data_IF_223689733033
#
_entry.id   IF_223689733033
#
_cell.length_a   1.000
_cell.length_b   1.000
_cell.length_c   1.000
_cell.angle_alpha   90.00
_cell.angle_beta   90.00
_cell.angle_gamma   90.00
#
_symmetry.space_group_name_H-M   'P 1'
#
loop_
_entity.id
_entity.type
_entity.pdbx_description
1 polymer ?
#
# COMPACT_ATOMS: atom_id res chain seq x y z
N UNK A 1 -18.40 24.64 13.42
CA UNK A 1 -17.67 24.50 11.88
C UNK A 1 -16.43 23.95 12.86
N UNK A 2 -16.10 22.59 12.18
CA UNK A 2 -14.48 22.03 13.00
C UNK A 2 -13.43 22.86 12.54
N UNK A 3 -12.65 23.18 13.66
CA UNK A 3 -11.16 23.80 13.61
C UNK A 3 -10.39 23.25 13.01
N UNK A 4 -9.01 23.74 12.39
CA UNK A 4 -7.53 22.78 12.10
C UNK A 4 -6.75 22.59 13.27
N UNK A 5 -5.97 21.68 13.95
CA UNK A 5 -5.41 21.42 15.14
C UNK A 5 -4.34 21.61 14.55
N UNK A 6 -3.93 20.94 13.57
CA UNK A 6 -2.39 20.97 13.24
C UNK A 6 -2.44 20.98 11.88
N UNK A 7 -1.34 21.05 11.04
CA UNK A 7 -0.95 20.88 9.40
C UNK A 7 0.44 20.32 9.56
N UNK A 8 0.81 19.14 8.88
CA UNK A 8 2.12 18.05 9.07
C UNK A 8 2.44 17.96 7.73
N UNK A 9 3.73 18.30 7.36
CA UNK A 9 4.76 18.07 5.96
C UNK A 9 4.80 16.73 5.63
N UNK A 10 4.54 15.88 4.38
CA UNK A 10 4.97 14.49 4.60
C UNK A 10 6.32 14.61 5.09
N UNK A 11 6.61 13.38 5.26
CA UNK A 11 8.04 12.91 5.86
C UNK A 11 8.78 12.49 4.51
N UNK A 12 10.15 12.58 4.97
CA UNK A 12 10.82 11.56 3.79
C UNK A 12 10.50 10.49 3.10
N UNK A 13 10.68 9.96 1.98
CA UNK A 13 10.46 8.64 1.94
C UNK A 13 11.29 7.77 2.29
N UNK A 14 10.40 6.30 2.51
CA UNK A 14 11.28 5.26 2.37
C UNK A 14 10.56 4.27 1.40
N UNK A 15 11.47 2.91 1.55
CA UNK A 15 10.79 1.67 1.02
C UNK A 15 10.55 0.81 1.83
N UNK A 16 8.64 0.17 1.34
CA UNK A 16 8.06 -0.99 2.20
C UNK A 16 8.62 -2.06 0.76
N UNK A 17 9.45 -2.90 1.61
CA UNK A 17 10.04 -4.18 0.18
C UNK A 17 10.71 -3.33 -0.76
N UNK A 18 10.54 -3.58 -2.24
CA UNK A 18 10.92 -3.19 -3.49
C UNK A 18 10.51 -2.22 -4.09
N UNK A 19 9.22 -2.73 -3.82
CA UNK A 19 7.67 -2.38 -4.52
C UNK A 19 6.97 -0.99 -4.58
N UNK A 20 7.32 -0.42 -2.89
CA UNK A 20 6.53 0.85 -2.53
C UNK A 20 7.41 1.54 -2.00
N UNK A 21 7.44 2.82 -3.20
CA UNK A 21 8.39 3.61 -2.33
C UNK A 21 7.53 4.55 -1.76
N UNK A 22 7.39 4.65 -0.68
CA UNK A 22 5.36 5.25 0.94
C UNK A 22 6.17 6.71 1.19
N UNK A 23 5.62 7.56 1.74
CA UNK A 23 5.98 8.31 2.89
C UNK A 23 4.61 8.18 4.00
N UNK A 24 5.28 7.35 5.08
CA UNK A 24 4.22 8.04 6.16
C UNK A 24 3.63 8.86 6.71
N UNK A 25 2.41 9.27 6.35
CA UNK A 25 1.51 10.80 6.51
C UNK A 25 1.50 10.89 7.79
N UNK A 26 0.91 9.51 8.16
CA UNK A 26 0.74 9.28 9.97
C UNK A 26 0.89 8.17 10.71
N UNK A 27 1.37 7.95 11.38
CA UNK A 27 1.73 6.73 12.46
C UNK A 27 1.42 6.55 14.05
N UNK A 28 0.48 5.35 14.52
CA UNK A 28 0.47 5.51 15.49
C UNK A 28 1.54 5.40 16.84
N UNK A 29 2.37 6.27 16.56
CA UNK A 29 3.99 6.37 17.17
C UNK A 29 3.56 7.92 17.41
N UNK A 30 2.95 8.59 16.47
CA UNK A 30 2.82 10.00 16.99
C UNK A 30 1.81 10.85 16.86
N UNK A 31 1.00 10.18 16.63
CA UNK A 31 -0.56 10.67 16.38
C UNK A 31 -1.78 9.95 17.12
N UNK A 32 -1.50 8.74 17.26
CA UNK A 32 -2.58 7.80 17.85
C UNK A 32 -4.05 8.12 18.34
N UNK A 33 -3.65 8.91 19.53
CA UNK A 33 -5.20 9.49 20.16
C UNK A 33 -5.81 10.67 19.36
N UNK A 34 -5.19 10.81 18.37
CA UNK A 34 -5.63 12.18 17.57
C UNK A 34 -6.82 11.17 16.55
N UNK A 35 -5.70 10.48 16.18
CA UNK A 35 -6.11 9.67 14.42
C UNK A 35 -7.22 8.96 14.65
N UNK A 36 -7.36 8.39 16.04
CA UNK A 36 -8.37 6.81 16.35
C UNK A 36 -9.67 7.08 15.44
N UNK A 37 -9.72 6.11 14.69
CA UNK A 37 -9.43 4.47 14.65
C UNK A 37 -8.04 4.45 13.94
N UNK A 38 -7.54 5.46 12.77
CA UNK A 38 -6.76 5.35 12.31
C UNK A 38 -5.25 5.08 12.58
N UNK A 39 -3.94 4.28 12.49
CA UNK A 39 -3.00 3.51 12.83
C UNK A 39 -2.00 3.78 11.53
N UNK A 40 -2.09 3.64 10.83
CA UNK A 40 -1.17 4.39 9.98
C UNK A 40 -1.57 4.81 8.78
N UNK A 41 -0.84 5.80 7.50
CA UNK A 41 -0.98 6.12 6.27
C UNK A 41 -0.20 5.88 5.50
N UNK A 42 0.67 5.35 4.73
CA UNK A 42 1.57 5.33 3.34
C UNK A 42 0.88 5.86 2.56
N UNK A 43 1.24 6.58 1.72
CA UNK A 43 1.31 7.47 0.60
C UNK A 43 2.40 6.54 -0.49
N UNK A 44 2.33 5.70 -1.53
CA UNK A 44 3.11 5.29 -2.21
C UNK A 44 3.25 6.29 -3.76
N UNK A 45 4.69 7.12 -4.02
CA UNK A 45 4.15 7.35 -5.13
C UNK A 45 3.89 9.20 -5.85
N UNK A 46 3.53 9.54 -6.47
CA UNK A 46 3.57 8.88 -8.02
C UNK A 46 5.50 8.63 -8.07
N UNK A 47 5.52 7.33 -8.74
CA UNK A 47 6.89 6.68 -8.94
C UNK A 47 6.76 5.99 -9.95
N UNK A 48 7.55 6.52 -11.27
CA UNK A 48 7.58 5.69 -12.24
C UNK A 48 8.80 4.40 -12.24
N UNK A 49 8.49 2.99 -12.53
CA UNK A 49 8.67 1.83 -12.03
C UNK A 49 9.45 1.58 -14.07
N UNK A 50 11.00 1.16 -13.80
CA UNK A 50 11.40 0.55 -15.05
C UNK A 50 10.83 -0.60 -15.43
N UNK A 51 9.89 -1.03 -16.99
CA UNK A 51 9.58 -2.52 -16.91
C UNK A 51 10.82 -3.39 -17.26
N UNK A 52 10.57 -4.94 -16.10
CA UNK A 52 11.53 -5.66 -15.98
C UNK A 52 10.55 -7.28 -15.73
N UNK A 53 11.60 -7.91 -15.59
CA UNK A 53 11.08 -9.16 -15.59
C UNK A 53 11.12 -9.87 -13.70
N UNK A 54 12.05 -8.88 -13.08
CA UNK A 54 11.29 -8.76 -11.52
C UNK A 54 10.03 -8.61 -10.95
N UNK A 55 9.80 -9.51 -10.16
CA UNK A 55 8.28 -8.78 -9.47
C UNK A 55 8.45 -8.09 -8.35
N UNK A 56 8.48 -7.55 -8.45
CA UNK A 56 8.30 -6.08 -6.90
C UNK A 56 7.03 -5.98 -6.38
N UNK A 57 7.67 -5.65 -4.78
CA UNK A 57 6.41 -5.80 -3.87
C UNK A 57 7.15 -5.84 -2.38
N UNK A 58 6.64 -6.43 -1.15
CA UNK A 58 6.34 -7.02 -0.53
C UNK A 58 6.47 -8.29 0.08
N UNK A 59 7.40 -9.33 0.31
CA UNK A 59 7.35 -10.78 0.60
C UNK A 59 6.19 -10.79 1.67
N UNK A 60 5.62 -12.47 2.05
CA UNK A 60 4.63 -12.87 3.26
C UNK A 60 5.24 -11.90 4.44
N UNK A 61 4.06 -11.61 4.87
CA UNK A 61 4.21 -10.95 6.15
C UNK A 61 3.02 -10.85 6.97
N UNK A 62 2.93 -10.72 8.00
CA UNK A 62 1.50 -10.37 9.02
C UNK A 62 1.23 -9.59 9.54
N UNK A 63 -0.47 -9.56 9.65
CA UNK A 63 -1.22 -8.70 10.15
C UNK A 63 -1.89 -9.26 11.38
N UNK A 64 -2.07 -8.46 12.30
CA UNK A 64 -3.31 -9.29 13.36
C UNK A 64 -4.05 -7.89 14.08
N UNK A 65 -5.21 -7.87 14.18
CA UNK A 65 -6.00 -7.05 15.24
C UNK A 65 -6.60 -5.52 14.68
N UNK A 66 -6.52 -5.78 13.30
CA UNK A 66 -6.19 -4.28 12.58
C UNK A 66 -7.14 -4.84 11.15
N UNK A 67 -7.35 -3.54 10.22
CA UNK A 67 -7.89 -3.72 8.97
C UNK A 67 -6.24 -3.10 7.84
N UNK A 68 -6.19 -3.37 7.05
CA UNK A 68 -5.16 -2.59 5.87
C UNK A 68 -6.35 -2.34 5.00
N UNK A 69 -6.34 -1.25 4.13
CA UNK A 69 -6.97 -0.82 2.78
C UNK A 69 -6.28 -0.30 1.95
N UNK A 70 -6.21 -0.86 1.08
CA UNK A 70 -5.76 -0.52 0.03
C UNK A 70 -6.50 0.16 -1.06
N UNK A 71 -5.96 1.06 -1.56
CA UNK A 71 -6.61 2.20 -2.28
C UNK A 71 -5.23 2.43 -3.75
N UNK A 72 -5.73 1.79 -5.02
CA UNK A 72 -4.99 2.16 -6.15
C UNK A 72 -5.25 3.10 -7.14
N UNK A 73 -4.70 4.34 -6.86
CA UNK A 73 -4.79 5.29 -7.98
C UNK A 73 -4.42 4.97 -9.11
N UNK A 74 -3.26 4.22 -9.58
CA UNK A 74 -2.44 3.84 -11.23
C UNK A 74 -1.81 2.70 -10.60
N UNK A 75 -1.29 1.84 -11.76
CA UNK A 75 -1.00 0.81 -11.37
C UNK A 75 -1.69 -0.80 -11.04
N UNK A 76 -1.18 -1.37 -10.32
CA UNK A 76 -1.39 -2.43 -10.46
C UNK A 76 -0.86 -3.47 -9.32
N UNK A 77 -1.87 -4.03 -7.97
CA UNK A 77 -1.06 -4.78 -6.49
C UNK A 77 -1.90 -6.14 -6.64
N UNK A 78 -1.26 -6.82 -7.01
CA UNK A 78 -1.81 -8.68 -6.66
C UNK A 78 -1.12 -9.03 -5.48
N UNK A 79 -2.14 -9.38 -4.74
CA UNK A 79 -2.31 -9.78 -3.20
C UNK A 79 -2.45 -11.29 -2.99
N UNK A 80 -1.42 -11.96 -2.45
CA UNK A 80 -2.35 -13.52 -2.00
C UNK A 80 -1.64 -13.67 -0.65
N UNK A 81 -2.43 -14.41 0.13
CA UNK A 81 -2.59 -14.72 1.74
C UNK A 81 -2.97 -16.40 2.31
N UNK A 82 -2.42 -16.80 3.01
CA UNK A 82 -2.12 -18.02 3.57
C UNK A 82 -3.49 -19.12 3.92
N UNK A 83 -4.86 -18.23 3.36
CA UNK A 83 -6.12 -18.97 3.06
C UNK A 83 -6.34 -19.32 1.61
N UNK A 84 -4.98 -18.89 0.80
CA UNK A 84 -5.25 -19.16 -0.53
C UNK A 84 -6.12 -18.58 -1.69
N UNK A 85 -6.52 -17.06 -1.08
CA UNK A 85 -7.10 -16.40 -1.42
C UNK A 85 -6.11 -15.06 -1.91
N UNK A 86 -6.86 -13.89 -3.36
CA UNK A 86 -6.09 -13.26 -3.59
C UNK A 86 -7.13 -12.66 -4.68
N UNK A 87 -6.08 -11.60 -5.22
CA UNK A 87 -7.00 -10.77 -6.33
C UNK A 87 -5.97 -9.61 -6.89
N UNK A 88 -6.25 -9.10 -8.27
CA UNK A 88 -5.31 -7.71 -8.43
C UNK A 88 -6.04 -6.63 -8.05
N UNK A 89 -5.58 -5.69 -7.45
CA UNK A 89 -6.67 -4.17 -7.22
C UNK A 89 -6.14 -3.75 -8.45
N UNK A 90 -6.55 -3.03 -8.84
CA UNK A 90 -6.35 -2.02 -10.16
C UNK A 90 -6.80 -0.41 -10.05
N UNK A 91 -6.46 0.44 -11.04
CA UNK A 91 -6.66 2.00 -10.89
C UNK A 91 -8.19 2.13 -10.56
N UNK A 92 -8.52 2.94 -9.62
CA UNK A 92 -9.44 2.82 -8.99
C UNK A 92 -10.45 1.84 -7.85
N UNK A 93 -10.02 0.49 -7.69
CA UNK A 93 -10.21 -0.34 -7.07
C UNK A 93 -9.62 -0.20 -5.67
N UNK A 94 -10.66 -0.66 -4.47
CA UNK A 94 -10.12 -0.67 -3.06
C UNK A 94 -10.08 -2.17 -2.91
N UNK A 95 -9.12 -2.77 -1.80
CA UNK A 95 -9.08 -3.81 -0.89
C UNK A 95 -9.48 -3.04 0.69
N UNK A 96 -9.82 -3.86 1.28
CA UNK A 96 -10.44 -3.69 2.40
C UNK A 96 -10.31 -5.22 3.15
N UNK A 97 -9.11 -5.55 3.73
CA UNK A 97 -8.55 -6.32 4.48
C UNK A 97 -8.62 -6.44 5.61
N UNK A 98 -9.96 -7.47 6.40
CA UNK A 98 -9.40 -7.33 7.70
C UNK A 98 -8.74 -8.74 8.25
N UNK A 99 -7.41 -8.19 8.79
CA UNK A 99 -6.55 -9.46 8.98
C UNK A 99 -7.18 -10.34 10.70
N UNK A 100 -8.29 -9.33 11.63
CA UNK A 100 -8.72 -9.98 12.59
C UNK A 100 -7.82 -11.15 13.58
N UNK A 101 -8.27 -12.21 13.69
CA UNK A 101 -7.60 -12.88 14.17
C UNK A 101 -5.85 -13.46 13.90
N UNK A 102 -5.40 -12.98 12.67
CA UNK A 102 -4.39 -12.88 11.80
C UNK A 102 -4.29 -13.78 10.70
N UNK A 103 -3.27 -13.00 9.63
CA UNK A 103 -3.09 -12.91 8.36
C UNK A 103 -2.13 -13.30 8.13
N UNK A 104 -1.19 -13.86 7.00
CA UNK A 104 -0.19 -13.85 6.63
C UNK A 104 -0.31 -13.63 4.89
N UNK A 105 0.14 -12.71 4.35
CA UNK A 105 0.15 -12.29 3.34
C UNK A 105 1.27 -11.34 2.40
N UNK A 106 1.25 -11.21 1.02
CA UNK A 106 2.45 -10.78 0.34
C UNK A 106 1.28 -9.54 -0.72
N UNK A 107 2.24 -9.04 -1.03
CA UNK A 107 1.61 -8.01 -1.70
C UNK A 107 2.81 -7.56 -2.58
N UNK A 108 2.24 -7.78 -4.21
CA UNK A 108 3.19 -7.34 -5.59
C UNK A 108 2.82 -6.27 -6.49
N UNK A 109 3.37 -5.92 -7.29
CA UNK A 109 2.93 -5.52 -8.36
C UNK A 109 2.61 -6.60 -9.24
N UNK A 110 1.09 -6.48 -10.19
CA UNK A 110 0.57 -7.60 -10.84
C UNK A 110 1.55 -7.81 -12.05
N UNK A 111 1.42 -9.07 -12.46
CA UNK A 111 2.02 -9.31 -13.75
C UNK A 111 1.86 -8.44 -15.15
N UNK A 112 0.71 -8.46 -14.71
CA UNK A 112 0.32 -7.47 -15.87
C UNK A 112 0.58 -6.20 -16.06
N UNK A 113 1.45 -5.35 -14.94
CA UNK A 113 1.99 -4.05 -14.82
C UNK A 113 3.19 -3.92 -14.91
N UNK A 114 3.97 -4.78 -15.66
CA UNK A 114 5.02 -5.07 -16.34
C UNK A 114 4.60 -5.83 -17.54
N UNK A 115 4.22 -5.38 -18.29
CA UNK A 115 3.92 -6.39 -20.01
C UNK A 115 5.04 -5.47 -20.39
N UNK A 116 5.76 -7.07 -21.19
CA UNK A 116 6.87 -6.73 -21.96
C UNK A 116 7.10 -5.62 -23.46
N UNK A 117 7.82 -4.19 -22.72
CA UNK A 117 7.93 -3.49 -23.81
C UNK A 117 7.30 -2.05 -23.79
N UNK A 118 5.97 -1.88 -22.88
CA UNK A 118 5.26 -0.69 -23.11
C UNK A 118 4.03 -0.54 -21.94
N UNK A 119 4.68 0.99 -21.25
CA UNK A 119 4.40 1.76 -20.40
C UNK A 119 4.90 1.72 -18.73
N UNK A 120 5.32 2.78 -18.75
CA UNK A 120 5.73 3.42 -17.30
C UNK A 120 4.28 3.23 -16.41
N UNK A 121 3.89 2.74 -15.58
CA UNK A 121 3.14 2.93 -14.49
C UNK A 121 3.80 3.48 -13.50
N UNK A 122 2.71 4.95 -12.94
CA UNK A 122 2.61 5.58 -11.75
C UNK A 122 2.06 4.49 -10.73
N UNK A 123 2.70 4.04 -9.93
CA UNK A 123 2.00 3.15 -8.84
C UNK A 123 1.48 4.20 -7.73
N UNK A 124 0.53 4.58 -7.39
CA UNK A 124 -0.02 4.84 -6.16
C UNK A 124 -0.44 4.22 -5.36
N UNK A 125 -0.07 3.44 -4.46
CA UNK A 125 -0.99 2.55 -3.39
C UNK A 125 -1.06 2.96 -1.78
N UNK A 126 -2.26 3.53 -1.82
CA UNK A 126 -2.00 4.33 -0.33
C UNK A 126 -2.60 2.78 0.51
N UNK A 127 -1.96 2.43 1.87
CA UNK A 127 -2.43 1.57 2.78
C UNK A 127 -2.38 1.72 4.18
#
# INVERSE_FOLDING_TARGET
MKQITGVYTAPRPHWVGDGFPVRSLFSYQSHAQQLSPFLLLDYAGPHTFTPGNEKRGVGEHPHRGFETVTIVYSGEVEHRDSTGRGGVIGPGDVQWMTAGAGILHEEFHSDAFYPSGRRTGNGAVVG
#
